data_IF_878941214457
#
_entry.id   IF_878941214457
#
_cell.length_a   1.000
_cell.length_b   1.000
_cell.length_c   1.000
_cell.angle_alpha   90.00
_cell.angle_beta   90.00
_cell.angle_gamma   90.00
#
_symmetry.space_group_name_H-M   'P 1'
#
loop_
_entity.id
_entity.type
_entity.pdbx_description
1 polymer ?
#
# COMPACT_ATOMS: atom_id res chain seq x y z
N UNK A 1 -7.74 25.21 -7.30
CA UNK A 1 -8.35 23.53 -7.48
C UNK A 1 -8.86 22.83 -6.01
N UNK A 2 -9.68 23.34 -5.71
CA UNK A 2 -10.15 22.07 -4.37
C UNK A 2 -9.82 20.85 -3.85
N UNK A 3 -8.59 20.60 -3.30
CA UNK A 3 -8.13 19.37 -3.06
C UNK A 3 -9.56 18.68 -2.70
N UNK A 4 -9.82 17.69 -3.16
CA UNK A 4 -11.02 16.82 -2.37
C UNK A 4 -9.98 15.81 -1.87
N UNK A 5 -10.22 16.40 -0.34
CA UNK A 5 -9.62 15.76 0.76
C UNK A 5 -9.52 14.29 0.81
N UNK A 6 -9.92 13.38 -0.11
CA UNK A 6 -10.32 11.86 0.08
C UNK A 6 -10.05 11.38 -1.31
N UNK A 7 -9.22 11.81 -1.92
CA UNK A 7 -8.73 11.83 -3.45
C UNK A 7 -8.15 10.41 -2.96
N UNK A 8 -8.60 9.27 -4.17
CA UNK A 8 -7.91 7.89 -3.60
C UNK A 8 -6.53 8.10 -3.69
N UNK A 9 -5.99 8.53 -4.44
CA UNK A 9 -4.99 9.24 -4.85
C UNK A 9 -3.99 9.73 -3.56
N UNK A 10 -4.78 10.16 -2.52
CA UNK A 10 -3.93 10.33 -0.87
C UNK A 10 -4.14 9.70 -0.32
N UNK A 11 -4.67 8.54 -0.55
CA UNK A 11 -4.98 6.84 0.63
C UNK A 11 -3.52 6.51 -0.16
N UNK A 12 -3.49 6.43 -1.39
CA UNK A 12 -1.86 5.90 -2.41
C UNK A 12 -0.72 6.53 -2.07
N UNK A 13 -0.71 7.68 -1.88
CA UNK A 13 0.39 8.33 -1.23
C UNK A 13 0.60 7.90 0.29
N UNK A 14 -0.62 8.37 0.54
CA UNK A 14 0.63 8.02 1.82
C UNK A 14 0.77 6.24 2.28
N UNK A 15 -0.01 5.14 2.09
CA UNK A 15 0.77 3.82 1.89
C UNK A 15 2.04 3.68 0.80
N UNK A 16 2.29 4.36 -0.03
CA UNK A 16 3.11 4.41 -0.63
C UNK A 16 4.30 5.09 -0.07
N UNK A 17 4.16 6.19 0.53
CA UNK A 17 4.90 7.09 1.21
C UNK A 17 5.99 6.27 2.79
N UNK A 18 4.59 4.87 3.08
CA UNK A 18 5.18 4.18 4.04
C UNK A 18 6.03 2.78 3.83
N UNK A 19 6.08 2.50 2.65
CA UNK A 19 7.42 1.68 1.72
C UNK A 19 8.19 2.60 1.86
N UNK A 20 7.78 3.77 1.00
CA UNK A 20 9.61 4.68 0.29
C UNK A 20 10.16 4.86 1.98
N UNK A 21 9.69 5.09 2.48
CA UNK A 21 10.15 5.50 4.05
C UNK A 21 11.00 5.05 4.63
N UNK A 22 10.94 3.08 4.34
CA UNK A 22 11.35 2.18 4.65
C UNK A 22 12.85 1.65 3.78
N UNK A 23 12.66 2.08 2.51
CA UNK A 23 13.78 1.77 1.18
C UNK A 23 14.75 2.61 1.61
N UNK A 24 15.41 3.10 2.76
CA UNK A 24 16.47 3.46 3.33
C UNK A 24 17.38 2.26 3.59
N UNK A 25 18.80 3.01 3.49
CA UNK A 25 20.24 1.47 3.58
C UNK A 25 19.73 1.07 5.09
N UNK A 26 18.85 1.43 5.81
CA UNK A 26 18.65 1.15 7.46
C UNK A 26 17.14 1.08 7.39
N UNK A 27 16.09 0.71 6.98
CA UNK A 27 14.89 0.44 6.79
C UNK A 27 14.68 -0.72 6.48
N UNK A 28 13.67 -1.26 7.21
CA UNK A 28 13.20 -2.30 6.63
C UNK A 28 13.00 -3.04 4.84
N UNK A 29 12.87 -2.18 4.36
CA UNK A 29 13.18 -2.09 3.47
C UNK A 29 14.23 -1.81 2.35
N UNK A 30 14.68 -1.43 2.86
CA UNK A 30 16.57 -1.23 2.66
C UNK A 30 17.10 -2.01 1.15
N UNK A 31 17.00 -3.42 0.98
CA UNK A 31 17.31 -4.05 0.07
C UNK A 31 16.79 -4.44 -1.60
N UNK A 32 15.26 -3.31 -1.25
CA UNK A 32 13.98 -3.35 -2.27
C UNK A 32 14.86 -2.49 -3.42
N UNK A 33 14.69 -3.45 -4.55
CA UNK A 33 15.09 -2.61 -5.75
C UNK A 33 14.00 -1.65 -6.38
N UNK A 34 13.13 -2.17 -6.86
CA UNK A 34 11.87 -1.84 -7.12
C UNK A 34 10.37 -1.55 -6.16
N UNK A 35 10.06 -0.25 -6.60
CA UNK A 35 8.75 -0.44 -5.98
C UNK A 35 7.86 0.49 -7.35
N UNK A 36 6.79 -0.11 -7.43
CA UNK A 36 5.48 0.67 -8.36
C UNK A 36 4.74 0.71 -7.78
N UNK A 37 3.92 1.29 -8.40
CA UNK A 37 2.26 2.05 -7.65
C UNK A 37 1.17 1.40 -9.19
N UNK A 38 1.91 0.68 -9.55
CA UNK A 38 1.09 0.53 -10.78
C UNK A 38 0.83 -0.89 -11.26
N UNK A 39 -0.11 -1.29 -12.27
CA UNK A 39 0.20 -2.63 -13.09
C UNK A 39 1.50 -2.67 -13.83
N UNK A 40 2.41 -3.81 -13.37
CA UNK A 40 3.60 -4.32 -14.38
C UNK A 40 3.31 -4.06 -15.81
N UNK A 41 3.41 -3.21 -16.54
CA UNK A 41 3.54 -3.34 -18.08
C UNK A 41 5.20 -3.96 -18.27
N UNK A 42 5.48 -4.66 -19.02
CA UNK A 42 6.53 -6.02 -19.84
C UNK A 42 8.26 -4.72 -19.56
N UNK A 43 8.18 -4.34 -18.61
CA UNK A 43 9.58 -3.38 -18.02
C UNK A 43 10.71 -4.53 -17.39
N UNK A 44 12.07 -4.42 -17.51
CA UNK A 44 12.83 -4.90 -17.00
C UNK A 44 12.36 -4.21 -15.06
N UNK A 45 12.43 -5.42 -14.41
CA UNK A 45 12.45 -5.58 -13.18
C UNK A 45 13.74 -5.60 -12.30
N UNK A 46 14.09 -4.81 -11.54
CA UNK A 46 14.96 -5.37 -10.29
C UNK A 46 14.56 -5.78 -9.41
N UNK A 47 15.14 -6.89 -8.80
CA UNK A 47 14.57 -7.76 -7.78
C UNK A 47 15.45 -7.48 -6.34
N UNK A 48 14.63 -7.22 -5.16
CA UNK A 48 13.43 -7.66 -4.59
C UNK A 48 12.70 -6.43 -5.29
N UNK A 49 10.92 -6.87 -5.66
CA UNK A 49 10.59 -6.03 -5.82
C UNK A 49 9.05 -5.69 -5.13
N UNK A 50 8.15 -4.57 -5.11
CA UNK A 50 7.19 -4.72 -4.30
C UNK A 50 6.19 -3.61 -5.51
N UNK A 51 5.43 -4.26 -6.11
CA UNK A 51 4.20 -3.07 -6.56
C UNK A 51 2.60 -3.12 -5.72
N UNK A 52 2.19 -2.04 -5.82
CA UNK A 52 0.70 -1.95 -5.40
C UNK A 52 -0.04 -1.23 -5.85
N UNK A 53 -1.24 -2.11 -6.10
CA UNK A 53 -2.42 -1.18 -6.28
C UNK A 53 -3.62 -1.45 -5.41
N UNK A 54 -4.52 -0.83 -5.50
CA UNK A 54 -6.03 -0.75 -5.22
C UNK A 54 -7.16 -1.34 -6.15
N UNK A 55 -8.00 -1.82 -4.38
CA UNK A 55 -9.19 -2.45 -5.01
C UNK A 55 -9.72 -1.48 -5.27
N UNK A 56 -11.46 -1.89 -5.52
CA UNK A 56 -12.43 -1.59 -5.40
C UNK A 56 -12.72 -1.07 -4.21
N UNK A 57 -13.12 -0.05 -3.86
CA UNK A 57 -13.92 0.80 -2.61
C UNK A 57 -14.93 0.33 -2.49
N UNK A 58 -15.19 -0.33 -0.89
CA UNK A 58 -16.56 -0.54 -0.11
C UNK A 58 -17.23 0.27 0.48
N UNK A 59 -18.58 0.62 0.48
CA UNK A 59 -19.23 1.02 2.20
C UNK A 59 -18.35 0.19 2.90
N UNK A 60 -18.36 1.01 4.01
CA UNK A 60 -18.16 0.70 5.66
C UNK A 60 -18.97 -0.02 6.52
N UNK A 61 -19.04 -0.26 7.83
CA UNK A 61 -20.31 -0.40 8.70
C UNK A 61 -20.99 0.58 8.87
N UNK A 62 -20.63 1.83 8.22
CA UNK A 62 -21.94 3.35 8.75
C UNK A 62 -21.50 3.59 7.51
N UNK A 63 -21.99 3.78 6.58
CA UNK A 63 -22.25 4.05 5.26
C UNK A 63 -23.55 4.90 5.11
N UNK A 64 -23.73 6.10 6.02
CA UNK A 64 -24.59 7.01 6.12
C UNK A 64 -23.99 7.68 5.09
N UNK A 65 -24.74 8.36 3.89
CA UNK A 65 -24.34 9.87 3.03
C UNK A 65 -24.83 11.25 4.05
N UNK A 66 -25.92 10.78 4.76
CA UNK A 66 -26.05 12.19 5.26
C UNK A 66 -25.35 12.70 6.67
N UNK A 67 -24.27 11.71 6.92
CA UNK A 67 -23.27 12.56 8.00
C UNK A 67 -21.61 12.40 7.75
N UNK A 68 -21.31 11.15 8.12
CA UNK A 68 -20.03 10.70 7.92
C UNK A 68 -19.98 9.45 7.48
N UNK A 69 -19.77 9.10 6.50
CA UNK A 69 -19.41 8.01 5.41
C UNK A 69 -17.81 7.10 5.71
N UNK A 70 -18.11 5.75 6.55
CA UNK A 70 -17.30 4.97 6.42
C UNK A 70 -16.90 4.26 4.83
N UNK A 71 -15.69 4.33 4.42
CA UNK A 71 -15.11 3.06 3.32
C UNK A 71 -13.75 2.82 3.67
N UNK A 72 -14.26 1.42 2.85
CA UNK A 72 -12.79 0.62 3.08
C UNK A 72 -12.66 0.20 1.76
N UNK A 73 -11.09 0.48 1.26
CA UNK A 73 -10.29 0.52 0.27
C UNK A 73 -9.63 -0.73 0.44
N UNK A 74 -9.37 -1.81 -0.30
CA UNK A 74 -8.43 -2.74 -0.07
C UNK A 74 -7.05 -2.35 -1.27
N UNK A 75 -5.43 -2.37 -0.65
CA UNK A 75 -4.45 -2.26 -1.16
C UNK A 75 -3.76 -3.44 -0.75
N UNK A 76 -3.25 -4.20 -2.63
CA UNK A 76 -2.69 -5.13 -2.67
C UNK A 76 -1.28 -4.79 -2.80
N UNK A 77 0.00 -5.39 -1.89
CA UNK A 77 0.92 -5.24 -1.79
C UNK A 77 1.42 -6.59 -2.66
N UNK A 78 2.25 -6.67 -3.62
CA UNK A 78 2.79 -8.23 -4.81
C UNK A 78 3.92 -7.98 -4.37
N UNK A 79 4.32 -9.02 -3.69
CA UNK A 79 6.10 -9.06 -3.66
C UNK A 79 6.85 -10.28 -3.56
N UNK A 80 8.00 -10.04 -4.58
CA UNK A 80 8.34 -11.11 -5.27
C UNK A 80 10.62 -10.73 -5.16
N UNK A 81 10.84 -11.92 -4.44
CA UNK A 81 12.47 -12.57 -4.59
C UNK A 81 12.75 -13.47 -5.58
N UNK A 82 14.03 -13.15 -6.19
CA UNK A 82 14.65 -13.93 -6.98
C UNK A 82 15.70 -14.55 -5.71
N UNK A 83 15.79 -16.22 -5.72
CA UNK A 83 16.46 -17.07 -5.58
C UNK A 83 16.82 -18.19 -6.70
N UNK A 84 18.10 -18.80 -6.28
CA UNK A 84 18.51 -19.85 -7.16
C UNK A 84 17.16 -20.79 -6.95
N UNK A 85 17.24 -21.51 -5.91
CA UNK A 85 16.43 -22.55 -5.18
C UNK A 85 14.55 -21.86 -5.07
N UNK A 86 13.92 -22.52 -5.65
CA UNK A 86 12.82 -22.33 -5.28
C UNK A 86 12.01 -22.52 -3.94
N UNK A 87 12.28 -22.94 -3.18
CA UNK A 87 11.98 -23.36 -1.73
C UNK A 87 12.60 -21.86 -0.84
N UNK A 88 13.81 -21.62 -1.20
CA UNK A 88 14.37 -20.49 -0.63
C UNK A 88 13.41 -18.79 -0.93
N UNK A 89 13.48 -19.09 -2.48
CA UNK A 89 12.77 -17.85 -3.40
C UNK A 89 11.31 -17.64 -2.71
N UNK A 90 10.56 -18.49 -1.83
CA UNK A 90 9.07 -18.69 -1.91
C UNK A 90 9.38 -17.97 -0.39
N UNK A 91 10.24 -18.27 1.04
CA UNK A 91 10.79 -17.74 2.30
C UNK A 91 10.82 -16.53 1.90
N UNK A 92 12.17 -16.19 1.21
CA UNK A 92 12.25 -14.64 1.08
C UNK A 92 11.14 -13.83 0.61
N UNK A 93 10.13 -14.26 -0.28
CA UNK A 93 9.16 -13.22 -0.73
C UNK A 93 8.30 -13.26 0.85
N UNK A 94 8.37 -14.10 0.99
CA UNK A 94 7.31 -14.27 2.25
C UNK A 94 7.78 -13.38 3.40
N UNK A 95 9.05 -13.40 3.64
CA UNK A 95 10.10 -12.37 4.53
C UNK A 95 9.51 -11.06 3.48
N UNK A 96 9.50 -10.68 2.29
CA UNK A 96 9.31 -9.18 2.03
C UNK A 96 8.22 -8.98 2.04
N UNK A 97 6.76 -9.90 1.60
CA UNK A 97 5.92 -9.25 1.97
C UNK A 97 5.35 -9.06 3.86
N UNK A 98 5.91 -9.60 4.41
CA UNK A 98 5.88 -9.35 6.01
C UNK A 98 6.62 -7.99 6.50
N UNK A 99 7.44 -7.56 5.94
CA UNK A 99 8.62 -6.54 5.77
C UNK A 99 7.36 -5.16 5.01
N UNK A 100 6.77 -5.02 4.38
CA UNK A 100 5.86 -4.38 4.15
C UNK A 100 5.01 -4.23 4.68
N UNK A 101 4.34 -5.14 5.43
CA UNK A 101 2.90 -4.97 6.21
C UNK A 101 3.54 -4.09 7.87
N UNK A 102 4.93 -4.49 8.20
CA UNK A 102 5.74 -3.75 8.93
C UNK A 102 5.75 -2.28 8.76
N UNK A 103 6.00 -2.16 7.35
CA UNK A 103 6.73 -0.83 6.62
C UNK A 103 5.08 -0.11 7.45
N UNK A 104 4.22 -0.01 6.63
CA UNK A 104 3.30 0.43 6.95
C UNK A 104 2.77 0.46 8.43
N UNK A 105 2.69 -0.74 8.95
CA UNK A 105 2.50 -0.45 10.55
C UNK A 105 3.03 0.36 11.45
N UNK A 106 3.93 0.47 10.60
CA UNK A 106 5.16 1.51 11.33
C UNK A 106 5.15 3.10 11.54
N UNK A 107 4.54 3.55 10.06
CA UNK A 107 4.37 4.56 9.53
C UNK A 107 3.33 5.47 9.42
N UNK A 108 2.26 5.14 9.14
CA UNK A 108 1.28 5.15 8.25
C UNK A 108 0.21 6.60 9.10
N UNK A 109 0.08 6.34 10.27
CA UNK A 109 -0.17 7.59 11.15
C UNK A 109 0.87 8.54 11.28
N UNK A 110 1.99 8.69 11.07
CA UNK A 110 3.16 9.84 11.30
C UNK A 110 3.16 10.58 9.72
N UNK A 111 3.05 9.32 8.95
CA UNK A 111 3.09 9.69 7.50
C UNK A 111 1.41 11.07 6.92
N UNK A 112 0.05 9.95 7.64
CA UNK A 112 -1.13 11.15 7.60
C UNK A 112 -0.82 12.24 8.11
N UNK A 113 -0.79 12.02 9.20
CA UNK A 113 -0.35 13.65 10.28
C UNK A 113 0.31 14.23 9.47
N UNK A 114 1.26 14.48 8.65
CA UNK A 114 2.21 15.21 7.53
C UNK A 114 1.34 15.77 6.66
N UNK A 115 0.65 14.59 6.41
CA UNK A 115 0.15 15.22 4.50
C UNK A 115 -1.26 15.96 5.14
N UNK A 116 -1.91 15.38 6.40
CA UNK A 116 -3.11 15.35 6.65
C UNK A 116 -3.33 16.33 8.14
N UNK A 117 -2.63 17.27 8.65
CA UNK A 117 -2.35 18.32 9.84
C UNK A 117 -3.94 18.35 10.56
N UNK A 118 -4.55 17.38 11.39
CA UNK A 118 -5.51 17.52 12.29
C UNK A 118 -6.69 17.14 11.21
N UNK A 119 -6.40 16.34 10.50
CA UNK A 119 -7.52 15.58 9.92
C UNK A 119 -7.35 13.78 10.05
N UNK A 120 -8.29 12.90 10.62
CA UNK A 120 -8.38 11.88 10.78
C UNK A 120 -9.15 11.17 9.29
N UNK A 121 -7.97 11.06 8.46
CA UNK A 121 -8.79 10.27 7.57
C UNK A 121 -8.90 8.83 7.44
N UNK A 122 -7.97 8.23 7.50
CA UNK A 122 -7.76 6.91 8.08
C UNK A 122 -7.85 6.53 9.34
N UNK A 123 -8.77 5.61 9.62
CA UNK A 123 -9.39 5.12 10.90
C UNK A 123 -8.18 4.24 11.50
N UNK A 124 -8.16 3.50 10.55
CA UNK A 124 -7.36 2.15 10.80
C UNK A 124 -6.85 1.47 9.95
N UNK A 125 -5.89 0.46 9.57
CA UNK A 125 -5.27 -0.43 8.63
C UNK A 125 -5.28 -1.32 9.31
N UNK A 126 -6.03 -2.46 8.44
CA UNK A 126 -5.90 -4.01 8.88
C UNK A 126 -5.50 -4.60 7.64
N UNK A 127 -4.78 -6.02 8.58
CA UNK A 127 -5.26 -6.82 7.16
C UNK A 127 -6.01 -8.01 6.98
N UNK A 128 -6.31 -7.94 5.40
CA UNK A 128 -7.07 -8.96 5.16
C UNK A 128 -6.86 -10.39 5.05
N UNK A 129 -5.70 -10.30 4.42
CA UNK A 129 -5.23 -11.37 4.00
C UNK A 129 -3.68 -11.54 3.43
N UNK A 130 -2.97 -12.93 3.56
CA UNK A 130 -1.50 -12.78 2.81
C UNK A 130 -1.34 -14.49 2.64
N UNK A 131 -1.00 -14.24 1.46
CA UNK A 131 -1.33 -15.27 0.48
C UNK A 131 -0.44 -15.73 -0.77
N UNK A 132 0.26 -16.71 -1.08
CA UNK A 132 0.89 -16.96 -2.27
C UNK A 132 0.08 -17.22 -3.57
N UNK A 133 0.37 -15.82 -4.52
CA UNK A 133 -0.48 -15.66 -5.96
C UNK A 133 0.16 -17.00 -6.50
N UNK A 134 1.27 -17.40 -6.31
CA UNK A 134 1.59 -18.31 -7.79
C UNK A 134 3.40 -17.70 -7.97
N UNK A 135 3.68 -18.18 -9.30
CA UNK A 135 4.53 -17.56 -10.04
C UNK A 135 4.45 -16.86 -11.12
N UNK A 136 5.29 -15.30 -11.07
CA UNK A 136 5.39 -14.92 -12.94
C UNK A 136 6.77 -14.97 -13.28
N UNK A 137 6.81 -15.21 -14.56
CA UNK A 137 7.69 -14.91 -15.31
C UNK A 137 8.33 -13.08 -16.20
N UNK A 138 9.37 -13.12 -15.07
CA UNK A 138 10.34 -11.66 -15.25
C UNK A 138 10.93 -11.44 -16.37
N UNK A 139 10.66 -10.28 -16.76
CA UNK A 139 12.51 -10.36 -17.65
C UNK A 139 12.19 -11.23 -18.88
N UNK A 140 11.11 -11.49 -19.65
CA UNK A 140 11.35 -12.37 -20.58
C UNK A 140 12.32 -13.78 -20.65
N UNK A 141 12.65 -13.93 -19.84
CA UNK A 141 13.59 -15.39 -19.03
C UNK A 141 12.42 -16.22 -18.58
N UNK A 142 12.85 -17.18 -18.87
CA UNK A 142 12.46 -18.42 -18.38
C UNK A 142 12.41 -18.29 -16.54
N UNK A 143 12.61 -17.58 -16.23
CA UNK A 143 12.45 -17.20 -14.51
C UNK A 143 11.58 -17.34 -13.96
N UNK A 144 10.86 -18.23 -13.35
CA UNK A 144 9.53 -18.31 -12.29
C UNK A 144 10.13 -17.77 -11.16
N UNK A 145 9.34 -16.69 -11.01
CA UNK A 145 9.37 -15.99 -9.48
C UNK A 145 8.12 -16.22 -8.46
N UNK A 146 8.14 -17.13 -7.55
CA UNK A 146 7.12 -16.69 -6.63
C UNK A 146 6.85 -15.57 -6.26
N UNK A 147 5.40 -15.24 -6.24
CA UNK A 147 4.97 -13.73 -5.64
C UNK A 147 4.07 -14.23 -4.75
N UNK A 148 4.34 -13.26 -3.49
CA UNK A 148 3.04 -13.45 -2.38
C UNK A 148 2.29 -12.17 -2.24
N UNK A 149 1.01 -12.00 -2.20
CA UNK A 149 -0.10 -10.92 -1.98
C UNK A 149 0.18 -10.89 -0.62
N UNK A 150 0.36 -9.35 -0.02
CA UNK A 150 -0.13 -8.67 1.03
C UNK A 150 -1.38 -7.45 1.15
N UNK A 151 -2.62 -8.10 1.59
CA UNK A 151 -3.76 -6.99 1.23
C UNK A 151 -4.10 -6.44 2.38
N UNK A 152 -4.22 -5.13 2.19
CA UNK A 152 -4.56 -4.18 3.62
C UNK A 152 -5.28 -3.60 3.60
N UNK A 153 -6.96 -3.64 4.32
CA UNK A 153 -7.76 -2.82 3.83
C UNK A 153 -7.92 -1.55 5.07
N UNK A 154 -8.03 -0.27 4.42
CA UNK A 154 -7.88 1.09 4.88
C UNK A 154 -9.29 1.66 5.02
N UNK A 155 -9.50 1.52 6.23
CA UNK A 155 -10.77 2.10 6.71
C UNK A 155 -10.86 3.55 6.90
N UNK A 156 -11.25 4.30 6.44
CA UNK A 156 -11.26 5.57 5.93
C UNK A 156 -12.49 6.40 5.86
N UNK A 157 -12.41 7.49 6.52
CA UNK A 157 -13.63 8.49 6.49
C UNK A 157 -14.13 9.59 5.54
N UNK A 158 -15.19 9.67 4.78
CA UNK A 158 -15.56 10.80 3.88
C UNK A 158 -16.53 11.73 5.16
N UNK A 159 -15.74 12.97 4.57
CA UNK A 159 -16.83 13.93 5.68
C UNK A 159 -16.07 15.36 5.19
N UNK A 160 -17.68 15.60 4.51
CA UNK A 160 -17.77 17.20 3.36
C UNK A 160 -17.27 18.87 4.54
N UNK A 161 -17.01 18.37 5.77
CA UNK A 161 -16.63 19.40 6.92
C UNK A 161 -15.22 18.98 6.46
N UNK A 162 -14.49 17.95 6.40
CA UNK A 162 -13.44 18.25 6.31
C UNK A 162 -12.58 18.72 5.12
N UNK A 163 -13.58 19.05 4.26
CA UNK A 163 -13.15 19.95 3.17
C UNK A 163 -13.21 21.50 3.29
N UNK A 164 -14.49 21.76 4.37
CA UNK A 164 -14.58 23.10 4.46
C UNK A 164 -13.61 23.44 5.34
N UNK A 165 -12.52 22.87 6.49
CA UNK A 165 -11.77 23.10 7.25
C UNK A 165 -10.30 24.02 6.65
N UNK A 166 -9.69 23.13 5.46
CA UNK A 166 -8.55 23.41 4.67
C UNK A 166 -9.02 24.57 3.48
N UNK A 167 -10.58 25.40 3.48
CA UNK A 167 -10.46 26.37 2.88
C UNK A 167 -10.48 27.60 3.85
N UNK A 168 -10.63 27.01 5.26
CA UNK A 168 -11.05 28.64 5.83
C UNK A 168 -9.70 28.86 6.35
N UNK A 169 -8.33 28.58 5.96
CA UNK A 169 -6.89 28.83 6.35
C UNK A 169 -6.84 29.10 8.11
N UNK A 170 -7.62 28.68 9.05
CA UNK A 170 -7.02 28.03 10.61
C UNK A 170 -6.66 27.70 11.02
#
# INVERSE_FOLDING_TARGET
MSNIVVGMETLQTILAGCIEAEMTPNGLLGDVQTFKRIYLEEEHIDEPFIWMYQHETRPGRQADISRTMELTTPFQFNCAVYEPELEDANESTMNLATRVILAVQKNWQTIQNQELPGTRLIRNITLETFYPLGTVDVNNKSERLPVVAAVLNVNHIIDWRLCCKQQLGE
#
